data_IF_164510516814
#
_entry.id   IF_164510516814
#
_cell.length_a   1.000
_cell.length_b   1.000
_cell.length_c   1.000
_cell.angle_alpha   90.00
_cell.angle_beta   90.00
_cell.angle_gamma   90.00
#
_symmetry.space_group_name_H-M   'P 1'
#
loop_
_entity.id
_entity.type
_entity.pdbx_description
1 polymer ?
#
# COMPACT_ATOMS: atom_id res chain seq x y z
N UNK A 1 -10.77 43.80 -7.91
CA UNK A 1 -9.83 43.23 -6.59
C UNK A 1 -10.77 41.56 -6.65
N UNK A 2 -10.58 40.95 -7.60
CA UNK A 2 -11.26 39.62 -7.39
C UNK A 2 -10.38 38.42 -8.20
N UNK A 3 -8.87 38.70 -8.46
CA UNK A 3 -7.86 38.03 -8.96
C UNK A 3 -6.87 37.00 -8.27
N UNK A 4 -7.52 37.68 -6.75
CA UNK A 4 -6.53 36.59 -6.05
C UNK A 4 -7.78 35.49 -5.62
N UNK A 5 -9.15 35.26 -5.68
CA UNK A 5 -9.35 34.34 -5.07
C UNK A 5 -9.56 33.02 -6.36
N UNK A 6 -9.41 33.71 -7.77
CA UNK A 6 -9.29 32.73 -8.71
C UNK A 6 -8.15 31.75 -8.72
N UNK A 7 -6.89 32.09 -8.37
CA UNK A 7 -5.95 31.73 -8.43
C UNK A 7 -5.65 30.75 -7.28
N UNK A 8 -6.51 30.78 -6.34
CA UNK A 8 -6.61 30.39 -4.91
C UNK A 8 -6.86 28.60 -5.48
N UNK A 9 -8.14 28.62 -6.35
CA UNK A 9 -9.00 27.58 -6.89
C UNK A 9 -8.45 26.58 -7.92
N UNK A 10 -8.02 27.35 -8.65
CA UNK A 10 -6.48 26.89 -9.89
C UNK A 10 -5.54 25.94 -9.25
N UNK A 11 -5.19 26.23 -8.33
CA UNK A 11 -3.69 25.52 -7.10
C UNK A 11 -4.50 24.35 -6.85
N UNK A 12 -5.42 24.35 -6.22
CA UNK A 12 -6.62 23.36 -5.25
C UNK A 12 -6.41 22.41 -6.53
N UNK A 13 -7.13 22.27 -7.73
CA UNK A 13 -7.43 21.54 -9.22
C UNK A 13 -5.77 20.16 -9.24
N UNK A 14 -5.08 21.31 -9.00
CA UNK A 14 -3.69 20.56 -9.39
C UNK A 14 -3.28 20.09 -8.15
N UNK A 15 -3.62 20.06 -7.27
CA UNK A 15 -3.38 18.70 -5.58
C UNK A 15 -3.64 17.61 -5.49
N UNK A 16 -5.21 18.06 -6.42
CA UNK A 16 -6.08 16.74 -6.27
C UNK A 16 -5.66 15.18 -6.69
N UNK A 17 -5.39 15.26 -8.61
CA UNK A 17 -4.51 14.25 -9.06
C UNK A 17 -3.51 13.44 -8.31
N UNK A 18 -2.33 14.22 -7.79
CA UNK A 18 -1.34 13.96 -6.56
C UNK A 18 -1.90 12.95 -5.14
N UNK A 19 -2.48 13.45 -4.67
CA UNK A 19 -3.37 12.82 -3.55
C UNK A 19 -3.89 11.07 -3.79
N UNK A 20 -4.68 11.47 -4.83
CA UNK A 20 -5.69 9.99 -5.31
C UNK A 20 -4.49 9.26 -6.12
N UNK A 21 -3.98 9.47 -6.83
CA UNK A 21 -2.36 8.59 -7.18
C UNK A 21 -2.26 8.08 -5.98
N UNK A 22 -1.37 8.78 -5.06
CA UNK A 22 -0.89 8.28 -4.03
C UNK A 22 -1.85 7.28 -2.79
N UNK A 23 -2.65 7.49 -2.68
CA UNK A 23 -3.85 6.96 -2.09
C UNK A 23 -4.23 5.66 -3.01
N UNK A 24 -4.13 5.34 -4.42
CA UNK A 24 -3.95 4.61 -5.41
C UNK A 24 -3.19 3.49 -5.24
N UNK A 25 -1.72 4.07 -4.99
CA UNK A 25 -0.08 3.02 -5.07
C UNK A 25 -0.62 2.39 -3.60
N UNK A 26 -0.81 3.17 -2.32
CA UNK A 26 -0.86 2.85 -1.27
C UNK A 26 -1.59 1.51 -0.76
N UNK A 27 -3.09 1.83 -1.30
CA UNK A 27 -4.08 1.05 -1.63
C UNK A 27 -3.66 -0.47 -2.11
N UNK A 28 -2.85 -0.65 -3.53
CA UNK A 28 -2.04 -1.75 -4.43
C UNK A 28 -0.81 -2.40 -3.60
N UNK A 29 -0.39 -1.74 -2.61
CA UNK A 29 0.80 -1.97 -2.09
C UNK A 29 -0.04 -2.97 -0.36
N UNK A 30 -0.90 -2.63 -0.09
CA UNK A 30 -1.61 -2.94 1.04
C UNK A 30 -2.44 -4.69 0.80
N UNK A 31 -2.78 -4.35 -0.53
CA UNK A 31 -3.37 -5.90 -1.65
C UNK A 31 -2.45 -6.75 -1.72
N UNK A 32 -1.24 -6.49 -2.14
CA UNK A 32 -0.15 -7.23 -2.46
C UNK A 32 0.68 -7.81 -0.96
N UNK A 33 0.53 -7.38 0.14
CA UNK A 33 1.30 -7.74 1.34
C UNK A 33 0.48 -8.83 2.02
N UNK A 34 0.03 -9.64 1.75
CA UNK A 34 -0.91 -10.63 2.51
C UNK A 34 -0.09 -11.89 2.66
N UNK A 35 0.08 -12.39 3.23
CA UNK A 35 0.65 -13.53 2.96
C UNK A 35 0.02 -14.97 4.36
N UNK A 36 -0.33 -15.87 3.89
CA UNK A 36 -0.73 -17.09 4.54
C UNK A 36 -0.14 -18.33 5.13
N UNK A 37 0.19 -18.27 5.97
CA UNK A 37 0.89 -19.37 6.79
C UNK A 37 0.31 -20.76 6.04
N UNK A 38 1.55 -21.77 5.26
CA UNK A 38 0.51 -23.09 4.65
C UNK A 38 0.78 -23.84 5.28
N UNK A 39 1.83 -24.14 6.77
CA UNK A 39 1.86 -24.78 7.62
C UNK A 39 0.30 -25.03 8.73
N UNK A 40 0.34 -23.80 9.14
CA UNK A 40 -0.99 -23.50 9.98
C UNK A 40 -2.22 -22.57 9.92
N UNK A 41 -2.33 -21.88 8.67
CA UNK A 41 -3.16 -21.41 8.02
C UNK A 41 -3.25 -19.86 8.56
N UNK A 42 -2.69 -19.24 8.95
CA UNK A 42 -3.00 -17.80 9.65
C UNK A 42 -2.43 -16.84 8.66
N UNK A 43 -3.43 -15.51 8.63
CA UNK A 43 -2.85 -15.14 7.95
C UNK A 43 -2.21 -13.86 8.43
N UNK A 44 -1.61 -13.33 7.38
CA UNK A 44 -0.33 -11.87 7.92
C UNK A 44 -0.82 -10.61 6.77
N UNK A 45 -0.48 -9.54 7.21
CA UNK A 45 -0.79 -8.42 6.34
C UNK A 45 0.85 -7.41 6.06
N UNK A 46 1.62 -8.61 6.10
CA UNK A 46 2.76 -8.36 5.70
C UNK A 46 3.91 -9.94 5.32
N UNK A 47 5.00 -9.71 4.73
CA UNK A 47 6.08 -10.97 4.53
C UNK A 47 6.72 -11.31 5.24
N UNK A 48 6.64 -11.88 6.43
CA UNK A 48 7.29 -12.40 7.18
C UNK A 48 7.98 -13.51 6.74
N UNK A 49 9.37 -13.73 7.55
CA UNK A 49 10.38 -14.71 7.30
C UNK A 49 9.91 -16.16 7.38
N UNK A 50 9.17 -16.12 8.77
CA UNK A 50 8.70 -17.11 9.80
C UNK A 50 8.00 -16.43 10.22
N UNK A 51 6.60 -17.82 10.29
CA UNK A 51 5.43 -17.84 11.19
C UNK A 51 5.11 -17.50 12.80
N UNK A 52 4.76 -16.68 13.35
CA UNK A 52 4.70 -16.36 14.70
C UNK A 52 3.83 -17.06 15.47
N UNK A 53 3.41 -18.18 15.04
CA UNK A 53 2.01 -18.88 15.19
C UNK A 53 2.88 -20.25 15.28
N UNK A 54 3.89 -20.81 14.50
CA UNK A 54 4.21 -22.46 14.36
C UNK A 54 5.32 -22.10 14.05
N UNK A 55 6.13 -21.39 14.02
CA UNK A 55 7.05 -21.17 14.12
C UNK A 55 8.20 -21.54 12.64
N UNK A 56 7.17 -22.04 11.81
CA UNK A 56 8.08 -22.34 10.46
C UNK A 56 8.65 -21.25 9.73
N UNK A 57 9.36 -21.84 8.94
CA UNK A 57 10.24 -20.74 7.92
C UNK A 57 8.97 -20.52 6.74
N UNK A 58 9.08 -19.41 6.22
CA UNK A 58 7.81 -18.67 5.14
C UNK A 58 8.81 -19.09 4.13
N UNK A 59 8.22 -19.36 3.15
CA UNK A 59 8.86 -19.60 1.59
C UNK A 59 8.47 -18.57 0.86
N UNK A 60 8.78 -17.57 1.03
CA UNK A 60 8.49 -16.38 0.01
C UNK A 60 9.13 -16.67 -0.93
N UNK A 61 8.34 -16.83 -2.50
CA UNK A 61 8.77 -16.58 -3.37
C UNK A 61 9.70 -15.21 -3.33
N UNK A 62 11.14 -14.84 -3.61
CA UNK A 62 11.68 -13.15 -3.98
C UNK A 62 10.99 -13.38 -5.36
N UNK A 63 10.36 -12.39 -6.25
CA UNK A 63 9.92 -11.91 -7.52
C UNK A 63 11.18 -10.59 -7.50
N UNK A 64 12.23 -11.32 -7.95
CA UNK A 64 13.43 -10.78 -8.55
C UNK A 64 12.97 -9.44 -9.64
N UNK A 65 12.23 -8.27 -9.20
CA UNK A 65 12.43 -7.36 -10.54
C UNK A 65 13.93 -6.31 -10.38
#
# INVERSE_FOLDING_TARGET
>A
MFFSLGLSLLLKKIRKPKEEALYENLKAIEQKINTKCPHCGIEFNSRPKYCYNCSNKLITEEINE
#
